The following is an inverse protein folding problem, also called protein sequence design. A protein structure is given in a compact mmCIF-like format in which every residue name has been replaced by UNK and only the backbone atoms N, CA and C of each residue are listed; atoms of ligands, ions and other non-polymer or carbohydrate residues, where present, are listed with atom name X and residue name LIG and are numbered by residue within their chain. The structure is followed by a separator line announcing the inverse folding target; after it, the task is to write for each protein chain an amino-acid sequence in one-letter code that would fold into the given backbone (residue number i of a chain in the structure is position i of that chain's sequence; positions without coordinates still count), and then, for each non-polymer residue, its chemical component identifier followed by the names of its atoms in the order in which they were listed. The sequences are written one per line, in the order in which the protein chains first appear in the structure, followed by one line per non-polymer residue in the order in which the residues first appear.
data_IF_431665909546
#
_entry.id   IF_431665909546
#
_cell.length_a   1.000
_cell.length_b   1.000
_cell.length_c   1.000
_cell.angle_alpha   90.00
_cell.angle_beta   90.00
_cell.angle_gamma   90.00
#
_symmetry.space_group_name_H-M   'P 1'
#
loop_
_entity.id
_entity.type
_entity.pdbx_description
1 polymer ?
#
# COMPACT_ATOMS: atom_id res chain seq x y z
N UNK A 1 -11.47 -16.11 -4.35
CA UNK A 1 -12.76 -14.71 -4.60
C UNK A 1 -12.29 -13.78 -4.82
N UNK A 2 -11.13 -12.71 -4.41
CA UNK A 2 -10.43 -12.11 -4.81
C UNK A 2 -10.18 -11.84 -6.47
N UNK A 3 -8.96 -12.93 -6.60
CA UNK A 3 -8.29 -12.86 -7.89
C UNK A 3 -9.81 -13.44 -9.24
N UNK A 4 -11.15 -14.13 -8.96
CA UNK A 4 -11.91 -14.06 -9.72
C UNK A 4 -12.34 -12.77 -10.22
N UNK A 5 -12.82 -11.98 -8.49
CA UNK A 5 -13.49 -11.07 -8.81
C UNK A 5 -12.45 -10.00 -9.26
N UNK A 6 -11.46 -9.65 -9.47
CA UNK A 6 -10.09 -8.88 -10.34
C UNK A 6 -10.58 -9.22 -11.55
N UNK A 7 -10.22 -10.59 -12.10
CA UNK A 7 -9.92 -10.91 -13.36
C UNK A 7 -11.51 -10.28 -13.88
N UNK A 8 -12.17 -10.55 -13.43
CA UNK A 8 -13.75 -10.10 -14.17
C UNK A 8 -14.04 -8.60 -14.20
N UNK A 9 -13.22 -7.24 -13.30
CA UNK A 9 -12.80 -6.08 -13.80
C UNK A 9 -12.17 -6.20 -15.23
N UNK A 10 -10.78 -6.74 -14.77
CA UNK A 10 -9.59 -6.44 -16.42
C UNK A 10 -10.93 -7.09 -17.22
N UNK A 11 -11.57 -7.94 -17.64
CA UNK A 11 -12.43 -8.45 -18.79
C UNK A 11 -13.65 -7.38 -18.96
N UNK A 12 -14.31 -6.75 -17.81
CA UNK A 12 -15.16 -5.87 -17.94
C UNK A 12 -15.07 -4.38 -18.43
N UNK A 13 -13.97 -3.87 -17.88
CA UNK A 13 -13.69 -2.36 -17.88
C UNK A 13 -12.29 -2.58 -18.75
N UNK A 14 -11.66 -3.41 -18.65
CA UNK A 14 -10.38 -3.27 -19.06
C UNK A 14 -10.19 -4.05 -20.56
N UNK A 15 -11.65 -4.64 -21.34
CA UNK A 15 -11.44 -5.49 -22.33
C UNK A 15 -10.75 -6.52 -22.77
N UNK A 16 -10.14 -6.81 -21.59
CA UNK A 16 -9.53 -8.45 -21.38
C UNK A 16 -10.03 -9.67 -21.92
N UNK A 17 -10.04 -10.29 -22.78
CA UNK A 17 -10.53 -11.13 -23.07
C UNK A 17 -10.86 -12.76 -21.81
N UNK A 18 -11.81 -13.09 -21.41
CA UNK A 18 -11.85 -13.77 -19.93
C UNK A 18 -11.25 -15.51 -20.34
N UNK A 19 -10.93 -15.31 -22.00
CA UNK A 19 -10.54 -16.92 -22.43
C UNK A 19 -8.65 -17.01 -21.44
N UNK A 20 -8.60 -15.32 -21.63
CA UNK A 20 -7.35 -15.29 -21.86
C UNK A 20 -6.94 -15.08 -20.13
N UNK A 21 -7.74 -15.06 -19.03
CA UNK A 21 -7.48 -14.63 -17.80
C UNK A 21 -7.43 -16.12 -16.87
N UNK A 22 -6.54 -16.23 -15.94
CA UNK A 22 -6.51 -17.07 -15.04
C UNK A 22 -6.44 -17.22 -13.63
N UNK A 23 -7.28 -16.95 -12.69
CA UNK A 23 -7.21 -16.85 -11.26
C UNK A 23 -6.85 -18.09 -10.68
N UNK A 24 -5.95 -17.40 -10.03
CA UNK A 24 -4.81 -18.46 -9.07
C UNK A 24 -5.09 -18.44 -7.44
N UNK A 25 -5.01 -19.24 -7.11
CA UNK A 25 -4.85 -19.06 -5.23
C UNK A 25 -3.77 -20.07 -4.93
N UNK A 26 -2.79 -19.74 -4.22
CA UNK A 26 -1.90 -20.58 -3.39
C UNK A 26 -2.22 -20.73 -2.45
N UNK A 27 -2.38 -22.66 -1.92
CA UNK A 27 -3.03 -22.73 -0.54
C UNK A 27 -1.75 -22.86 0.09
N UNK A 28 -1.03 -22.56 1.21
CA UNK A 28 -0.11 -22.41 1.51
C UNK A 28 -0.71 -22.62 3.74
N UNK A 29 -1.70 -22.77 3.49
CA UNK A 29 -2.85 -22.99 5.22
C UNK A 29 -2.85 -21.69 5.10
N UNK A 30 -3.23 -21.80 6.48
CA UNK A 30 -4.27 -20.55 7.22
C UNK A 30 -3.55 -20.36 8.65
N UNK A 31 -3.43 -18.89 9.14
CA UNK A 31 -3.33 -19.29 10.71
C UNK A 31 -4.98 -18.36 11.32
N UNK A 32 -5.86 -18.98 10.45
CA UNK A 32 -7.09 -18.08 11.14
C UNK A 32 -7.59 -19.62 11.71
N UNK A 33 -7.83 -19.47 13.00
CA UNK A 33 -8.56 -20.52 13.48
C UNK A 33 -9.70 -20.67 13.75
N UNK A 34 -10.69 -19.93 13.09
CA UNK A 34 -12.25 -20.14 12.70
C UNK A 34 -12.12 -21.17 11.69
N UNK A 35 -11.28 -20.51 10.30
CA UNK A 35 -11.22 -21.54 9.03
C UNK A 35 -10.93 -23.11 9.20
N UNK A 36 -9.41 -22.77 10.23
CA UNK A 36 -9.20 -24.24 10.76
C UNK A 36 -9.95 -25.33 11.30
N UNK A 37 -11.17 -24.49 12.37
CA UNK A 37 -11.94 -25.23 13.07
C UNK A 37 -13.34 -25.50 11.93
N UNK A 38 -13.79 -24.49 10.97
CA UNK A 38 -14.96 -24.52 10.48
C UNK A 38 -14.97 -25.83 9.25
N UNK A 39 -15.86 -26.90 9.52
CA UNK A 39 -16.25 -28.19 8.57
C UNK A 39 -16.29 -27.81 7.14
N UNK A 40 -16.54 -26.46 6.63
CA UNK A 40 -16.73 -25.96 5.25
C UNK A 40 -15.60 -25.24 4.50
N UNK A 41 -14.39 -25.25 5.06
CA UNK A 41 -13.17 -25.12 4.75
C UNK A 41 -12.27 -25.64 3.85
N UNK A 42 -11.96 -25.11 2.82
CA UNK A 42 -11.66 -25.83 1.36
C UNK A 42 -10.54 -25.83 1.52
N UNK A 43 -9.58 -25.35 2.57
CA UNK A 43 -8.40 -25.33 1.54
C UNK A 43 -7.72 -26.17 2.98
N UNK A 44 -6.31 -26.45 2.78
CA UNK A 44 -5.05 -26.51 3.64
C UNK A 44 -5.58 -26.35 5.38
N UNK A 45 -5.89 -27.58 6.01
CA UNK A 45 -5.78 -27.50 7.17
C UNK A 45 -5.11 -27.39 8.17
N UNK A 46 -3.92 -26.62 8.09
CA UNK A 46 -2.81 -26.98 8.62
C UNK A 46 -2.36 -25.17 8.39
N UNK A 47 -1.74 -24.85 9.88
CA UNK A 47 -0.79 -23.54 9.99
C UNK A 47 -0.30 -22.98 8.82
N UNK A 48 -0.07 -21.73 8.32
CA UNK A 48 0.50 -21.01 7.10
C UNK A 48 1.96 -21.61 6.97
N UNK A 49 2.32 -22.27 5.85
CA UNK A 49 3.70 -22.20 5.83
C UNK A 49 5.05 -20.84 5.74
N UNK A 50 5.80 -21.09 6.42
CA UNK A 50 6.70 -19.93 6.05
C UNK A 50 8.46 -20.40 6.05
N UNK A 51 8.62 -19.33 5.97
CA UNK A 51 10.43 -19.38 5.21
C UNK A 51 10.50 -19.85 4.11
N UNK A 52 11.86 -21.12 4.19
CA UNK A 52 12.11 -21.73 3.32
C UNK A 52 10.93 -22.14 2.03
N UNK A 53 10.07 -23.11 2.55
CA UNK A 53 9.40 -24.05 2.32
C UNK A 53 8.26 -22.99 1.36
N UNK A 54 8.23 -21.52 2.12
CA UNK A 54 6.81 -20.88 1.57
C UNK A 54 7.46 -20.40 0.05
N UNK A 55 8.67 -19.57 0.30
CA UNK A 55 9.69 -19.11 -0.44
C UNK A 55 10.22 -20.24 -1.88
N UNK A 56 10.01 -21.64 -1.89
CA UNK A 56 10.28 -22.47 -2.57
C UNK A 56 9.23 -23.02 -3.62
N UNK A 57 8.31 -23.09 -3.12
CA UNK A 57 7.22 -22.82 -3.41
C UNK A 57 6.23 -22.13 -4.33
N UNK A 58 7.00 -20.77 -3.77
CA UNK A 58 6.70 -19.83 -4.77
C UNK A 58 7.84 -19.52 -6.01
N UNK A 59 8.56 -19.82 -5.49
CA UNK A 59 10.01 -19.84 -6.58
C UNK A 59 9.63 -21.03 -7.56
N UNK A 60 9.19 -21.81 -7.44
CA UNK A 60 8.79 -23.05 -8.75
C UNK A 60 7.49 -22.90 -8.88
N UNK A 61 6.61 -22.10 -8.27
CA UNK A 61 5.35 -21.50 -9.17
C UNK A 61 5.81 -20.45 -10.37
N UNK A 62 6.24 -19.49 -9.89
CA UNK A 62 7.01 -18.37 -10.65
C UNK A 62 7.40 -19.12 -12.16
N UNK A 63 8.78 -19.73 -12.00
CA UNK A 63 9.27 -20.77 -12.96
C UNK A 63 8.61 -21.43 -14.21
N UNK A 64 7.62 -22.14 -13.56
CA UNK A 64 6.38 -23.00 -14.08
C UNK A 64 5.59 -21.84 -14.74
N UNK A 65 5.15 -20.74 -14.21
CA UNK A 65 4.30 -20.27 -14.97
C UNK A 65 5.14 -19.59 -16.32
N UNK A 66 6.33 -19.08 -16.14
CA UNK A 66 6.85 -18.25 -16.90
C UNK A 66 7.59 -19.39 -18.15
N UNK A 67 7.35 -20.34 -17.59
CA UNK A 67 8.05 -22.19 -18.66
C UNK A 67 7.06 -22.22 -19.62
N UNK A 68 5.58 -22.37 -18.73
CA UNK A 68 4.38 -22.53 -19.78
C UNK A 68 3.47 -21.62 -20.52
N UNK A 69 3.74 -20.32 -19.89
CA UNK A 69 3.03 -19.40 -20.74
C UNK A 69 4.24 -17.94 -21.15
N UNK A 70 5.70 -18.09 -20.91
CA UNK A 70 6.24 -17.50 -22.14
C UNK A 70 6.48 -16.13 -21.31
N UNK A 71 7.48 -15.32 -21.65
CA UNK A 71 7.81 -14.59 -20.97
C UNK A 71 6.85 -13.09 -20.84
N UNK A 72 6.17 -12.98 -21.46
CA UNK A 72 4.68 -12.06 -21.92
C UNK A 72 4.30 -11.87 -20.83
N UNK A 73 3.31 -13.12 -20.14
CA UNK A 73 2.57 -13.39 -19.45
C UNK A 73 2.69 -12.49 -18.26
N UNK A 74 1.20 -11.87 -17.78
CA UNK A 74 1.13 -10.65 -16.72
C UNK A 74 0.45 -11.51 -15.46
N UNK A 75 1.66 -11.17 -14.28
CA UNK A 75 1.43 -11.95 -13.24
C UNK A 75 0.74 -10.56 -12.00
N UNK A 76 -0.22 -10.63 -11.68
CA UNK A 76 -0.72 -9.86 -10.33
C UNK A 76 -0.61 -10.52 -9.62
N UNK A 77 0.15 -10.27 -8.00
CA UNK A 77 -0.47 -10.16 -7.26
C UNK A 77 -0.89 -9.22 -6.25
N UNK A 78 -1.55 -9.78 -5.49
CA UNK A 78 -3.06 -9.51 -4.57
C UNK A 78 -3.41 -10.50 -2.98
N UNK A 79 -3.49 -9.33 -2.59
CA UNK A 79 -3.74 -9.88 -0.74
C UNK A 79 -2.59 -10.63 -0.07
N UNK A 80 -1.52 -9.96 0.09
CA UNK A 80 -0.41 -10.67 0.33
C UNK A 80 -0.10 -10.12 1.52
N UNK A 81 0.50 -11.02 2.30
CA UNK A 81 0.96 -9.72 3.27
C UNK A 81 2.03 -8.82 3.66
N UNK A 82 2.21 -7.50 3.82
CA UNK A 82 3.00 -6.86 3.84
C UNK A 82 4.25 -6.93 3.36
N UNK A 83 4.92 -7.61 4.41
CA UNK A 83 6.33 -8.36 3.78
C UNK A 83 6.37 -8.96 2.94
N UNK A 84 5.47 -10.12 2.15
CA UNK A 84 5.63 -10.78 1.54
C UNK A 84 5.48 -10.72 0.02
N UNK A 85 4.80 -9.35 0.15
CA UNK A 85 3.93 -8.47 -1.34
C UNK A 85 5.29 -7.75 -1.52
N UNK A 86 6.39 -6.99 -0.57
CA UNK A 86 7.31 -6.10 -1.02
C UNK A 86 8.56 -7.08 -1.49
N UNK A 87 8.67 -8.20 -0.85
CA UNK A 87 9.99 -9.06 -1.23
C UNK A 87 9.56 -9.80 -2.37
N UNK A 88 8.11 -10.03 -2.93
CA UNK A 88 7.78 -11.06 -4.09
C UNK A 88 7.87 -9.82 -4.96
N UNK A 89 7.37 -8.76 -4.84
CA UNK A 89 7.51 -7.61 -6.10
C UNK A 89 9.27 -7.13 -6.10
N UNK A 90 9.90 -6.92 -5.54
CA UNK A 90 11.57 -6.94 -5.34
C UNK A 90 12.48 -8.08 -6.39
N UNK A 91 11.75 -9.00 -5.68
CA UNK A 91 12.68 -10.29 -6.21
C UNK A 91 11.94 -10.52 -7.82
N UNK A 92 10.63 -10.20 -7.75
CA UNK A 92 10.52 -10.98 -10.04
C UNK A 92 10.38 -9.88 -10.49
N UNK A 93 10.18 -8.25 -10.03
CA UNK A 93 9.56 -7.12 -11.01
C UNK A 93 11.01 -6.95 -12.25
N UNK A 94 12.50 -7.49 -11.98
CA UNK A 94 13.72 -7.77 -13.33
C UNK A 94 13.36 -9.12 -14.00
N UNK A 95 12.91 -9.32 -13.41
CA UNK A 95 12.46 -10.91 -14.42
C UNK A 95 11.63 -11.78 -14.78
N UNK A 96 10.06 -11.13 -14.14
CA UNK A 96 8.87 -11.30 -14.75
C UNK A 96 7.98 -9.87 -15.02
N UNK A 97 7.39 -10.33 -16.09
CA UNK A 97 6.20 -9.14 -16.17
C UNK A 97 5.11 -9.25 -14.80
N UNK A 98 5.58 -8.90 -13.67
CA UNK A 98 4.64 -8.74 -12.57
C UNK A 98 4.14 -7.38 -12.15
N UNK A 99 3.44 -7.21 -11.35
CA UNK A 99 2.41 -5.99 -10.79
C UNK A 99 2.08 -6.21 -9.94
N UNK A 100 1.65 -5.74 -8.33
CA UNK A 100 0.81 -5.70 -7.46
C UNK A 100 0.02 -4.48 -7.26
N UNK A 101 -1.64 -4.85 -7.20
CA UNK A 101 -2.24 -3.60 -7.13
C UNK A 101 -2.49 -2.95 -6.02
N UNK A 102 -2.31 -3.69 -4.80
CA UNK A 102 -2.25 -3.49 -3.23
C UNK A 102 -1.17 -2.40 -3.37
N UNK A 103 -0.24 -2.28 -3.75
CA UNK A 103 1.08 -1.57 -4.29
C UNK A 103 0.69 -0.91 -5.14
N UNK A 104 1.44 -0.86 -6.06
CA UNK A 104 1.11 0.01 -7.47
C UNK A 104 -0.16 0.75 -7.72
N UNK A 105 -0.87 -0.10 -8.06
CA UNK A 105 -2.04 0.14 -8.43
C UNK A 105 -3.08 1.13 -7.49
N UNK A 106 -3.31 0.99 -6.26
CA UNK A 106 -3.33 1.80 -5.11
C UNK A 106 -2.60 3.12 -4.93
N UNK A 107 -1.52 3.06 -5.53
CA UNK A 107 -0.38 4.53 -5.55
C UNK A 107 -0.95 5.11 -6.75
N UNK A 108 -1.52 4.68 -7.62
CA UNK A 108 -1.35 5.22 -9.23
C UNK A 108 -2.45 5.86 -9.14
N UNK A 109 -3.81 5.26 -8.68
CA UNK A 109 -5.17 5.54 -8.36
C UNK A 109 -5.16 7.10 -7.30
N UNK A 110 -3.80 7.01 -6.34
CA UNK A 110 -4.22 8.04 -5.35
C UNK A 110 -3.68 9.27 -6.03
N UNK A 111 -2.53 8.73 -6.47
CA UNK A 111 -1.37 10.04 -6.94
C UNK A 111 -2.78 10.71 -8.36
N UNK A 112 -3.16 10.08 -9.15
CA UNK A 112 -4.58 10.60 -9.97
C UNK A 112 -5.21 11.22 -9.09
N UNK A 113 -5.85 10.94 -8.24
CA UNK A 113 -6.93 11.89 -7.19
C UNK A 113 -5.70 13.27 -6.32
N UNK A 114 -5.05 13.33 -6.29
CA UNK A 114 -4.23 14.38 -5.84
C UNK A 114 -4.17 15.40 -6.53
N UNK A 115 -3.64 14.77 -8.37
CA UNK A 115 -3.24 15.74 -8.89
C UNK A 115 -4.74 16.32 -9.55
N UNK A 116 -5.61 15.65 -9.70
CA UNK A 116 -6.87 15.87 -10.29
C UNK A 116 -7.72 17.01 -9.36
N UNK A 117 -7.25 16.74 -7.71
CA UNK A 117 -7.95 17.55 -6.06
C UNK A 117 -6.71 19.31 -6.35
N UNK A 118 -5.75 18.91 -7.11
CA UNK A 118 -4.59 20.21 -7.30
C UNK A 118 -5.69 21.21 -7.95
N UNK A 119 -6.54 20.97 -9.09
CA UNK A 119 -7.03 22.30 -10.10
C UNK A 119 -8.32 22.75 -9.15
N UNK A 120 -8.45 22.33 -7.98
CA UNK A 120 -9.68 22.87 -7.16
C UNK A 120 -8.94 23.42 -5.73
N UNK A 121 -7.90 22.83 -5.30
CA UNK A 121 -7.43 23.24 -4.08
C UNK A 121 -6.00 24.52 -4.40
N UNK A 122 -5.30 24.42 -6.18
CA UNK A 122 -4.42 25.39 -6.54
C UNK A 122 -2.95 24.59 -5.63
N UNK A 123 -1.78 24.84 -6.22
CA UNK A 123 -0.55 24.79 -6.06
C UNK A 123 0.04 23.27 -6.76
N UNK A 124 1.30 23.16 -6.20
CA UNK A 124 1.55 21.97 -6.76
C UNK A 124 1.73 20.92 -5.78
N UNK A 125 2.20 19.75 -5.86
CA UNK A 125 2.19 18.75 -5.40
C UNK A 125 3.26 18.78 -4.23
N UNK A 126 4.89 19.78 -4.76
CA UNK A 126 6.01 20.03 -3.89
C UNK A 126 5.57 21.46 -2.85
N UNK A 127 3.94 21.66 -3.08
CA UNK A 127 3.48 22.71 -1.65
C UNK A 127 2.81 21.94 -0.72
N UNK A 128 2.62 21.38 -1.26
CA UNK A 128 1.51 20.61 0.24
C UNK A 128 2.80 18.98 1.19
N UNK A 129 2.02 19.03 2.30
CA UNK A 129 2.80 18.41 3.94
C UNK A 129 1.74 17.16 3.26
N UNK A 130 2.03 15.72 3.74
CA UNK A 130 1.43 14.81 3.27
C UNK A 130 1.36 14.13 4.96
N UNK A 131 0.41 14.06 5.21
CA UNK A 131 0.14 13.07 6.58
C UNK A 131 -0.54 11.52 6.16
N UNK A 132 -0.17 10.53 6.63
CA UNK A 132 -0.69 9.15 6.38
C UNK A 132 -1.05 8.42 7.64
N UNK A 133 -2.46 7.94 7.71
CA UNK A 133 -2.60 6.87 9.06
C UNK A 133 -2.39 5.53 8.32
N UNK A 134 -1.15 4.72 8.74
CA UNK A 134 -1.36 3.61 7.97
C UNK A 134 0.02 3.59 7.20
N UNK A 135 0.79 2.89 7.40
CA UNK A 135 2.44 2.98 6.97
C UNK A 135 2.40 1.28 6.56
N UNK A 136 1.79 0.55 5.97
CA UNK A 136 1.59 -0.96 4.81
C UNK A 136 1.94 -0.67 3.44
N UNK A 137 1.58 -1.47 2.74
CA UNK A 137 1.57 -1.89 1.37
C UNK A 137 1.13 -0.65 0.60
N UNK A 138 0.10 -0.55 0.49
CA UNK A 138 -0.62 0.88 -0.08
C UNK A 138 -0.20 2.50 0.69
N UNK A 139 -0.40 2.71 1.85
CA UNK A 139 0.69 3.44 2.63
C UNK A 139 2.09 4.14 1.90
N UNK A 140 2.82 3.04 2.14
CA UNK A 140 4.48 3.43 1.74
C UNK A 140 4.25 3.49 -0.11
N UNK A 141 3.58 2.53 -1.21
CA UNK A 141 3.05 2.69 -1.99
C UNK A 141 3.13 4.01 -2.42
N UNK A 142 1.74 4.83 -1.90
CA UNK A 142 1.17 6.04 -2.63
C UNK A 142 2.57 6.96 -2.07
N UNK A 143 3.30 6.73 -0.59
CA UNK A 143 4.00 7.86 -0.66
C UNK A 143 5.15 8.07 -1.66
N UNK A 144 6.03 6.54 -1.94
CA UNK A 144 6.62 6.58 -3.01
C UNK A 144 6.41 7.14 -4.44
N UNK A 145 5.49 6.93 -4.55
CA UNK A 145 4.95 7.44 -5.94
C UNK A 145 4.87 9.07 -5.97
N UNK A 146 4.13 9.30 -4.79
CA UNK A 146 3.72 11.12 -4.83
C UNK A 146 5.73 11.56 -4.58
N UNK A 147 6.47 11.27 -4.00
CA UNK A 147 7.73 11.46 -3.91
C UNK A 147 8.40 11.62 -4.92
N UNK A 148 8.17 10.24 -5.63
CA UNK A 148 8.89 10.27 -7.11
C UNK A 148 8.19 11.28 -7.73
N UNK A 149 6.88 11.57 -8.04
CA UNK A 149 6.45 12.81 -8.96
C UNK A 149 6.92 14.09 -8.66
N UNK A 150 6.96 14.39 -7.74
CA UNK A 150 7.68 15.32 -7.02
C UNK A 150 8.97 15.92 -7.29
N UNK A 151 9.97 14.65 -7.33
CA UNK A 151 11.31 14.76 -7.75
C UNK A 151 10.96 14.81 -8.73
N UNK A 152 10.29 14.34 -10.27
CA UNK A 152 10.55 14.32 -11.31
C UNK A 152 10.08 15.82 -12.00
N UNK A 153 9.08 16.20 -11.49
CA UNK A 153 8.31 17.81 -11.45
C UNK A 153 9.13 18.76 -11.34
N UNK A 154 10.21 18.94 -9.59
CA UNK A 154 11.06 19.68 -8.98
C UNK A 154 12.74 19.37 -9.71
N UNK A 155 13.06 18.10 -10.17
CA UNK A 155 14.14 18.01 -10.30
C UNK A 155 15.45 17.86 -9.52
N UNK A 156 14.37 17.93 -7.86
CA UNK A 156 14.99 17.50 -6.78
C UNK A 156 15.02 15.84 -6.60
N UNK A 157 16.25 15.55 -6.14
CA UNK A 157 16.25 14.28 -5.56
C UNK A 157 15.43 13.65 -4.62
N UNK A 158 14.92 12.41 -4.94
CA UNK A 158 13.82 11.71 -4.11
C UNK A 158 14.00 11.98 -2.39
N UNK A 159 15.04 12.00 -2.33
CA UNK A 159 15.21 11.67 -0.98
C UNK A 159 14.65 13.21 0.04
N UNK A 160 15.12 13.98 -0.99
CA UNK A 160 15.13 15.39 -0.27
C UNK A 160 12.91 15.80 -0.59
N UNK A 161 12.06 14.77 -1.39
CA UNK A 161 11.00 14.86 -1.74
C UNK A 161 10.14 14.49 -0.42
N UNK A 162 10.50 13.30 -0.10
CA UNK A 162 10.03 12.40 0.87
C UNK A 162 9.89 13.15 2.43
N UNK A 163 10.85 14.43 2.40
CA UNK A 163 10.73 15.00 3.81
C UNK A 163 9.67 16.03 3.82
N UNK A 164 8.19 15.97 3.26
CA UNK A 164 7.43 16.54 3.17
C UNK A 164 6.16 15.35 3.46
N UNK A 165 6.59 14.14 3.81
CA UNK A 165 5.60 12.63 3.67
C UNK A 165 5.87 12.20 4.85
N UNK A 166 4.84 12.31 5.69
CA UNK A 166 5.37 11.33 6.97
C UNK A 166 4.05 10.29 6.88
N UNK A 167 4.29 9.01 7.74
CA UNK A 167 3.87 7.91 8.33
C UNK A 167 3.18 7.97 9.77
N UNK A 168 2.19 7.32 10.10
CA UNK A 168 1.60 7.00 11.53
C UNK A 168 1.49 5.36 11.26
N UNK A 169 1.66 4.85 11.60
CA UNK A 169 2.09 3.08 12.07
C UNK A 169 1.44 2.57 13.40
N UNK A 170 1.09 1.77 14.10
CA UNK A 170 0.63 0.95 14.98
C UNK A 170 1.24 1.43 16.50
N UNK A 171 2.08 2.03 16.66
CA UNK A 171 3.30 2.12 17.19
C UNK A 171 3.61 3.91 17.14
N UNK A 172 2.83 4.73 16.49
CA UNK A 172 2.98 6.20 16.48
C UNK A 172 3.41 6.36 15.09
N UNK A 173 4.03 8.25 15.01
CA UNK A 173 4.62 8.75 14.16
C UNK A 173 6.26 8.03 13.48
N UNK A 174 6.06 7.35 12.28
CA UNK A 174 7.32 6.87 11.97
C UNK A 174 8.88 8.06 12.10
N UNK A 175 9.49 7.86 12.89
CA UNK A 175 10.56 8.67 13.03
C UNK A 175 11.75 8.39 13.31
N UNK A 176 12.94 9.00 13.26
CA UNK A 176 14.71 9.07 12.88
C UNK A 176 14.80 7.55 14.29
N UNK A 177 14.42 8.04 15.58
CA UNK A 177 14.49 7.58 16.73
C UNK A 177 14.00 6.19 17.13
N UNK A 178 13.53 5.83 16.14
CA UNK A 178 12.43 4.29 15.97
C UNK A 178 13.08 3.43 14.81
N UNK A 179 14.14 3.92 13.81
CA UNK A 179 14.59 3.59 12.68
C UNK A 179 15.11 1.85 12.87
N UNK A 180 16.27 1.52 13.89
CA UNK A 180 16.48 -0.20 14.25
C UNK A 180 14.77 -0.80 14.58
N UNK A 181 13.94 -0.32 14.81
CA UNK A 181 12.95 -1.34 15.03
C UNK A 181 11.84 -1.57 14.05
N UNK A 182 12.21 -0.48 12.86
CA UNK A 182 11.64 -0.31 11.47
C UNK A 182 11.83 -1.63 10.25
N UNK A 183 10.73 -2.36 9.95
CA UNK A 183 10.53 -2.72 8.80
C UNK A 183 11.12 -1.86 8.14
N UNK A 184 12.20 -2.56 6.33
CA UNK A 184 13.26 -1.71 6.24
C UNK A 184 12.30 -0.60 4.95
N UNK A 185 11.29 -1.15 4.62
CA UNK A 185 10.28 -0.58 3.52
C UNK A 185 10.02 0.83 4.43
N UNK A 186 10.21 0.93 5.48
CA UNK A 186 9.88 2.08 6.78
C UNK A 186 10.60 3.34 6.82
N UNK A 187 11.45 2.57 6.70
CA UNK A 187 13.09 3.49 6.76
C UNK A 187 13.49 4.53 6.51
N UNK A 188 12.69 5.09 4.74
CA UNK A 188 12.83 6.29 4.02
C UNK A 188 12.19 7.26 4.22
N UNK A 189 10.92 6.98 5.50
CA UNK A 189 10.27 7.52 6.19
C UNK A 189 10.20 8.12 7.39
N UNK A 190 11.39 7.60 8.06
CA UNK A 190 11.80 7.89 9.55
C UNK A 190 12.68 9.36 9.83
N UNK A 191 11.86 10.39 9.56
CA UNK A 191 12.80 11.86 9.28
C UNK A 191 12.82 12.24 11.15
N UNK A 192 13.82 13.26 11.08
CA UNK A 192 13.98 13.89 12.29
C UNK A 192 12.49 14.74 12.81
N UNK A 193 11.73 14.16 14.25
CA UNK A 193 10.87 14.29 14.95
C UNK A 193 10.83 13.60 15.78
N UNK A 194 10.32 14.19 17.05
CA UNK A 194 10.24 14.09 18.75
C UNK A 194 8.87 12.85 18.07
N UNK A 195 8.92 11.62 18.73
CA UNK A 195 7.96 10.74 18.84
C UNK A 195 6.65 10.76 18.96
N UNK A 196 5.60 10.77 18.54
CA UNK A 196 4.07 11.15 18.44
C UNK A 196 3.16 10.14 18.09
N UNK A 197 2.42 9.44 19.55
CA UNK A 197 1.84 8.42 19.27
C UNK A 197 0.26 8.60 18.67
N UNK A 198 -0.30 9.54 18.95
CA UNK A 198 -1.76 9.53 18.58
C UNK A 198 -1.44 10.17 17.44
N UNK A 199 -2.67 9.79 16.41
CA UNK A 199 -2.64 10.96 15.00
C UNK A 199 -3.43 11.80 15.13
N UNK A 200 -4.04 12.75 16.23
CA UNK A 200 -4.32 13.92 16.41
C UNK A 200 -3.05 14.82 16.45
N UNK A 201 -2.29 14.49 17.49
CA UNK A 201 -1.20 15.12 18.39
C UNK A 201 -0.33 15.21 16.78
N UNK A 202 -0.21 14.20 15.78
CA UNK A 202 0.73 14.30 14.61
C UNK A 202 0.11 15.01 13.97
N UNK A 203 -1.00 15.16 13.13
CA UNK A 203 -2.02 16.18 12.88
C UNK A 203 -1.64 17.67 13.46
N UNK A 204 -1.54 18.10 14.66
CA UNK A 204 -1.31 19.14 15.38
C UNK A 204 0.19 19.48 15.34
N UNK A 205 1.37 18.51 15.33
CA UNK A 205 2.59 18.49 14.88
C UNK A 205 3.08 19.50 13.90
N UNK A 206 3.03 18.24 12.44
CA UNK A 206 3.00 18.16 11.41
C UNK A 206 2.17 19.32 10.24
N UNK A 207 0.83 19.94 11.09
CA UNK A 207 0.30 20.66 9.99
C UNK A 207 -0.19 20.36 8.64
N UNK A 208 -0.25 18.70 8.41
CA UNK A 208 -0.52 18.61 7.09
C UNK A 208 -2.01 19.04 6.57
N UNK A 209 -1.13 19.38 4.75
CA UNK A 209 -2.27 19.72 4.04
C UNK A 209 -3.11 18.41 3.60
N UNK A 210 -2.59 17.23 3.40
CA UNK A 210 -3.16 16.32 2.56
C UNK A 210 -3.14 15.34 3.98
N UNK A 211 -4.39 14.81 4.25
CA UNK A 211 -4.45 13.41 5.30
C UNK A 211 -4.85 12.45 4.35
N UNK A 212 -3.99 11.21 4.33
CA UNK A 212 -4.29 9.99 3.72
C UNK A 212 -4.69 8.66 4.81
N UNK A 213 -5.63 8.11 5.18
CA UNK A 213 -6.09 7.02 5.78
C UNK A 213 -5.63 5.68 4.77
N UNK A 214 -4.99 5.17 5.00
CA UNK A 214 -4.78 3.36 4.58
C UNK A 214 -4.13 2.42 6.30
N UNK A 215 -4.91 2.71 6.89
CA UNK A 215 -4.62 1.99 8.26
C UNK A 215 -5.36 0.04 8.43
N UNK A 216 -6.57 0.22 7.94
CA UNK A 216 -7.89 -0.88 7.48
C UNK A 216 -8.61 -0.61 8.75
N UNK A 217 -8.13 0.51 9.90
CA UNK A 217 -9.24 0.74 11.42
C UNK A 217 -9.88 1.87 10.70
N UNK A 218 -11.74 1.53 10.54
CA UNK A 218 -12.25 2.93 10.66
C UNK A 218 -12.37 3.54 11.43
N UNK A 219 -12.96 4.62 11.62
CA UNK A 219 -13.24 5.62 12.52
C UNK A 219 -12.28 6.18 13.31
N UNK A 220 -11.16 6.18 12.41
CA UNK A 220 -9.76 7.63 12.82
C UNK A 220 -9.52 8.65 12.44
N UNK A 221 -10.11 9.20 11.79
CA UNK A 221 -10.25 10.41 11.12
C UNK A 221 -11.78 11.20 12.41
N UNK A 222 -11.27 11.20 13.79
CA UNK A 222 -12.42 11.78 13.78
C UNK A 222 -12.62 12.91 13.96
N UNK A 223 -14.07 13.76 14.82
CA UNK A 223 -14.02 15.11 14.72
C UNK A 223 -12.95 15.96 15.17
N UNK A 224 -12.66 16.03 15.81
CA UNK A 224 -10.96 16.58 16.54
C UNK A 224 -10.18 16.20 15.54
N UNK A 225 -9.92 15.31 14.65
CA UNK A 225 -8.60 15.39 13.66
C UNK A 225 -9.21 16.03 12.07
N UNK A 226 -10.52 15.90 12.11
CA UNK A 226 -10.98 16.80 10.51
C UNK A 226 -10.74 18.12 11.20
N UNK A 227 -11.71 19.03 12.61
CA UNK A 227 -11.33 20.03 12.90
C UNK A 227 -9.86 20.67 13.11
N UNK A 228 -9.08 19.59 13.20
CA UNK A 228 -7.39 20.22 13.72
C UNK A 228 -6.73 20.73 11.88
N UNK A 229 -7.30 19.66 11.03
CA UNK A 229 -6.92 19.96 9.47
C UNK A 229 -7.47 21.24 9.37
N UNK A 230 -9.18 21.54 9.45
CA UNK A 230 -9.60 22.91 9.03
C UNK A 230 -8.90 23.68 9.66
N UNK A 231 -8.38 24.51 11.10
CA UNK A 231 -7.69 25.15 11.73
C UNK A 231 -6.48 26.03 10.82
N UNK A 232 -5.74 25.00 10.14
CA UNK A 232 -4.82 25.60 9.64
C UNK A 232 -4.56 25.23 8.12
N UNK A 233 -5.38 24.80 7.43
CA UNK A 233 -5.86 24.87 6.24
C UNK A 233 -7.09 25.07 5.71
N UNK A 234 -7.31 26.02 4.22
CA UNK A 234 -8.60 26.26 4.47
C UNK A 234 -9.30 24.95 3.40
N UNK A 235 -8.67 24.30 2.52
CA UNK A 235 -8.84 23.39 1.82
C UNK A 235 -8.20 22.16 2.02
N UNK A 236 -8.60 21.38 2.95
CA UNK A 236 -7.50 19.85 3.56
C UNK A 236 -8.13 19.11 2.58
N UNK A 237 -7.38 18.68 1.86
CA UNK A 237 -7.78 17.07 1.10
C UNK A 237 -7.59 15.74 1.96
N UNK A 238 -8.56 15.22 2.43
CA UNK A 238 -8.85 14.01 3.18
C UNK A 238 -9.46 12.73 2.74
N UNK A 239 -8.64 11.89 2.53
CA UNK A 239 -8.33 10.28 1.99
C UNK A 239 -8.37 9.17 2.72
N UNK A 240 -9.85 8.91 2.49
CA UNK A 240 -10.31 7.46 3.83
C UNK A 240 -10.42 6.23 2.43
N UNK A 241 -9.32 6.02 2.78
CA UNK A 241 -9.08 4.66 1.33
C UNK A 241 -9.43 2.90 2.00
N UNK A 242 -9.12 3.12 3.38
CA UNK A 242 -9.15 1.93 4.25
C UNK A 242 -11.01 0.90 3.51
N UNK A 243 -10.75 -0.35 3.46
CA UNK A 243 -11.89 -0.94 2.95
C UNK A 243 -12.05 -1.83 3.84
N UNK A 244 -13.55 -2.94 3.62
CA UNK A 244 -14.57 -2.08 3.46
C UNK A 244 -15.06 -0.52 4.53
N UNK A 245 -16.11 -0.19 3.83
CA UNK A 245 -16.96 0.60 4.76
C UNK A 245 -17.23 0.63 6.77
N UNK A 246 -16.67 -0.36 7.24
CA UNK A 246 -17.42 -0.93 8.11
C UNK A 246 -15.95 -0.90 9.29
#
# INVERSE_FOLDING_TARGET
GIPVGKLSLYTALGGVRPSACLPITIDVGTNNEKLLKDEFYIGLRQKRATGQEYAELLHEFMCAVKQNYGEKILIQFEDFANHNAFELLAKYRNTHLVFNDDIQGTASVVLAGLIAALKLVGGTLADHTFLFLGAGEAGAGIAELIALEISKKTNAPVEETRKKIWLVDSKGLVVSSRKESLQHFKQPWAHEHEPVKELLNAVKAIKPTVLIGTSGVGKTFTKGVVEAMTSFTEKPLILALSNPTS
#
